data_IF_023154357261
#
_entry.id   IF_023154357261
#
_cell.length_a   1.000
_cell.length_b   1.000
_cell.length_c   1.000
_cell.angle_alpha   90.00
_cell.angle_beta   90.00
_cell.angle_gamma   90.00
#
_symmetry.space_group_name_H-M   'P 1'
#
loop_
_entity.id
_entity.type
_entity.pdbx_description
1 polymer ?
#
# COMPACT_ATOMS: atom_id res chain seq x y z
N UNK A 1 -13.22 -6.15 14.45
CA UNK A 1 -13.58 -6.69 13.06
C UNK A 1 -14.14 -6.14 11.87
N UNK A 2 -14.12 -6.10 10.64
CA UNK A 2 -14.72 -5.63 9.95
C UNK A 2 -15.87 -5.75 9.08
N UNK A 3 -16.61 -7.09 10.01
CA UNK A 3 -17.87 -7.73 9.76
C UNK A 3 -18.85 -7.28 10.70
N UNK A 4 -20.25 -7.37 10.08
CA UNK A 4 -21.03 -6.95 11.25
C UNK A 4 -21.63 -7.68 11.79
N UNK A 5 -22.42 -8.01 13.24
CA UNK A 5 -22.25 -9.69 13.97
C UNK A 5 -23.55 -10.65 12.91
N UNK A 6 -24.54 -9.69 12.02
CA UNK A 6 -25.23 -10.51 11.38
C UNK A 6 -24.46 -11.27 10.14
N UNK A 7 -23.83 -11.39 9.95
CA UNK A 7 -22.48 -11.74 9.04
C UNK A 7 -22.80 -11.29 7.76
N UNK A 8 -23.83 -10.51 7.47
CA UNK A 8 -23.86 -10.10 5.82
C UNK A 8 -23.83 -8.55 5.50
N UNK A 9 -22.36 -8.08 6.22
CA UNK A 9 -22.42 -6.58 6.19
C UNK A 9 -20.50 -6.51 6.44
N UNK A 10 -19.92 -5.93 5.23
CA UNK A 10 -18.60 -5.39 5.74
C UNK A 10 -18.36 -4.38 5.45
N UNK A 11 -17.14 -3.90 6.13
CA UNK A 11 -16.71 -2.29 5.79
C UNK A 11 -15.18 -2.73 4.93
N UNK A 12 -15.02 -1.19 4.07
CA UNK A 12 -14.26 -1.40 3.11
C UNK A 12 -13.58 0.04 2.51
N UNK A 13 -12.03 0.18 2.35
CA UNK A 13 -11.78 1.68 2.07
C UNK A 13 -11.40 2.46 3.75
N UNK A 14 -11.48 3.32 3.66
CA UNK A 14 -11.35 4.33 4.77
C UNK A 14 -12.47 4.37 6.03
N UNK A 15 -13.44 3.51 5.31
CA UNK A 15 -13.96 2.95 6.94
C UNK A 15 -13.48 1.84 8.12
N UNK A 16 -12.80 0.98 7.34
CA UNK A 16 -11.74 0.09 8.09
C UNK A 16 -10.36 0.15 8.01
N UNK A 17 -9.74 1.07 7.62
CA UNK A 17 -8.01 1.40 7.16
C UNK A 17 -8.42 2.72 6.99
N UNK A 18 -8.49 3.67 7.44
CA UNK A 18 -7.86 4.70 7.48
C UNK A 18 -6.22 5.10 7.53
N UNK A 19 -5.75 5.81 7.32
CA UNK A 19 -4.54 5.93 6.92
C UNK A 19 -3.82 7.10 6.23
N UNK A 20 -2.57 7.88 6.75
CA UNK A 20 -1.53 8.47 6.68
C UNK A 20 -1.80 9.04 5.23
N UNK A 21 -1.57 10.13 4.06
CA UNK A 21 -1.68 10.39 3.01
C UNK A 21 -0.31 10.12 2.05
N UNK A 22 0.87 10.15 3.01
CA UNK A 22 2.03 10.08 2.51
C UNK A 22 2.57 9.21 1.94
N UNK A 23 1.92 7.94 1.32
CA UNK A 23 2.46 6.58 0.88
C UNK A 23 1.09 6.78 -1.01
N UNK A 24 0.27 7.88 -0.43
CA UNK A 24 -1.23 7.80 -1.48
C UNK A 24 -1.72 6.41 -1.81
N UNK A 25 -1.85 5.77 -0.68
CA UNK A 25 -2.50 3.94 -0.93
C UNK A 25 -3.94 4.02 -0.86
N UNK A 26 -4.78 5.33 0.16
CA UNK A 26 -5.81 5.14 0.78
C UNK A 26 -7.06 4.78 -0.49
N UNK A 27 -6.97 5.04 -1.75
CA UNK A 27 -7.68 5.28 -2.89
C UNK A 27 -7.13 3.57 -3.58
N UNK A 28 -5.82 2.97 -3.59
CA UNK A 28 -5.48 2.22 -3.98
C UNK A 28 -6.15 0.66 -3.03
N UNK A 29 -5.82 1.17 -1.65
CA UNK A 29 -6.53 -0.20 -0.86
C UNK A 29 -7.75 -0.21 -1.16
N UNK A 30 -8.61 0.73 -1.31
CA UNK A 30 -10.14 0.34 -1.25
C UNK A 30 -10.71 0.18 -2.73
N UNK A 31 -9.76 0.19 -3.73
CA UNK A 31 -9.74 -0.64 -4.74
C UNK A 31 -9.62 -2.40 -4.64
N UNK A 32 -8.11 -2.39 -4.23
CA UNK A 32 -8.03 -4.12 -3.84
C UNK A 32 -8.86 -4.53 -2.75
N UNK A 33 -9.66 -3.82 -2.11
CA UNK A 33 -10.97 -4.49 -1.21
C UNK A 33 -12.00 -5.05 -1.97
N UNK A 34 -12.44 -4.23 -3.18
CA UNK A 34 -12.97 -4.39 -4.34
C UNK A 34 -12.25 -5.57 -5.15
N UNK A 35 -11.17 -5.43 -5.60
CA UNK A 35 -11.18 -6.76 -6.24
C UNK A 35 -11.07 -8.53 -5.64
N UNK A 36 -10.57 -8.31 -4.30
CA UNK A 36 -10.73 -9.02 -3.50
C UNK A 36 -12.16 -9.64 -3.34
N UNK A 37 -13.71 -8.75 -3.07
CA UNK A 37 -14.90 -9.18 -2.71
C UNK A 37 -15.21 -9.69 -4.19
N UNK A 38 -14.86 -8.76 -5.21
CA UNK A 38 -15.36 -9.42 -6.49
C UNK A 38 -14.60 -10.74 -7.02
N UNK A 39 -13.85 -11.16 -6.72
CA UNK A 39 -12.85 -12.36 -6.94
C UNK A 39 -13.72 -13.91 -5.81
N UNK A 40 -14.09 -13.66 -4.79
CA UNK A 40 -14.53 -14.11 -3.52
C UNK A 40 -15.80 -14.36 -3.93
N UNK A 41 -16.25 -13.51 -4.57
CA UNK A 41 -17.86 -13.48 -5.22
C UNK A 41 -18.60 -14.07 -6.63
N UNK A 42 -16.99 -13.91 -7.01
CA UNK A 42 -17.60 -14.23 -8.44
C UNK A 42 -17.88 -15.47 -9.04
N UNK A 43 -18.35 -17.09 -7.44
CA UNK A 43 -18.84 -17.70 -7.85
C UNK A 43 -19.63 -18.28 -6.97
N UNK A 44 -20.23 -17.47 -6.20
CA UNK A 44 -21.05 -17.56 -5.31
C UNK A 44 -22.44 -18.78 -5.71
N UNK A 45 -23.04 -19.25 -5.27
CA UNK A 45 -24.09 -20.27 -5.40
C UNK A 45 -25.16 -20.26 -4.60
N UNK A 46 -25.05 -19.49 -3.26
CA UNK A 46 -25.96 -19.39 -2.37
C UNK A 46 -25.69 -18.60 -1.33
N UNK A 47 -26.42 -17.43 -0.94
CA UNK A 47 -26.60 -16.83 0.24
C UNK A 47 -25.68 -16.84 1.10
N UNK A 48 -25.94 -18.66 1.72
CA UNK A 48 -25.29 -18.70 2.90
C UNK A 48 -23.88 -19.30 3.06
N UNK A 49 -23.23 -18.84 1.72
CA UNK A 49 -21.73 -18.75 1.47
C UNK A 49 -21.30 -17.45 2.25
N UNK A 50 -22.22 -16.73 2.08
CA UNK A 50 -21.75 -14.89 2.13
C UNK A 50 -20.90 -14.62 3.47
N UNK A 51 -21.23 -15.37 4.67
CA UNK A 51 -20.59 -14.82 5.69
C UNK A 51 -19.20 -15.62 5.59
N UNK A 52 -19.15 -16.68 4.98
CA UNK A 52 -17.86 -17.46 5.06
C UNK A 52 -16.55 -16.60 4.21
N UNK A 53 -17.44 -16.12 3.00
CA UNK A 53 -16.45 -15.52 1.97
C UNK A 53 -16.07 -14.09 2.39
N UNK A 54 -17.19 -13.23 3.37
CA UNK A 54 -16.96 -12.07 4.32
C UNK A 54 -15.05 -11.88 5.40
N UNK A 55 -15.75 -13.37 5.75
CA UNK A 55 -14.05 -13.90 6.44
C UNK A 55 -12.80 -13.83 5.89
N UNK A 56 -13.18 -14.62 4.30
CA UNK A 56 -11.98 -14.36 3.67
C UNK A 56 -11.66 -13.53 3.50
N UNK A 57 -12.46 -12.86 2.82
CA UNK A 57 -12.15 -11.01 2.54
C UNK A 57 -11.41 -10.81 3.75
N UNK A 58 -11.96 -10.44 4.88
CA UNK A 58 -11.39 -9.54 6.28
C UNK A 58 -9.86 -10.44 6.73
N UNK A 59 -10.13 -11.89 6.18
CA UNK A 59 -8.39 -12.33 6.84
C UNK A 59 -7.44 -12.03 5.57
N UNK A 60 -7.61 -12.19 4.31
CA UNK A 60 -6.81 -11.37 2.93
C UNK A 60 -6.12 -10.03 3.38
N UNK A 61 -7.36 -9.03 3.86
CA UNK A 61 -6.97 -7.86 3.65
C UNK A 61 -6.60 -6.79 4.97
N UNK A 62 -6.98 -7.71 6.32
CA UNK A 62 -6.48 -6.71 7.46
C UNK A 62 -5.30 -6.65 7.64
N UNK A 63 -4.51 -8.33 7.79
CA UNK A 63 -2.99 -7.74 6.99
C UNK A 63 -2.11 -6.79 6.47
N UNK A 64 -2.90 -7.01 4.69
CA UNK A 64 -2.10 -5.80 3.97
C UNK A 64 -2.26 -4.16 4.51
N UNK A 65 -3.86 -4.19 4.78
CA UNK A 65 -4.38 -2.65 5.18
C UNK A 65 -3.61 -2.46 6.29
N UNK A 66 -3.19 -2.91 7.37
CA UNK A 66 -2.29 -2.79 8.42
C UNK A 66 -0.70 -2.56 8.05
N UNK A 67 -0.69 -3.37 7.28
CA UNK A 67 1.22 -2.92 6.71
C UNK A 67 1.05 -1.31 6.14
N UNK A 68 0.21 -1.17 5.06
CA UNK A 68 0.16 0.02 4.25
C UNK A 68 -0.29 0.94 5.60
N UNK A 69 -0.54 1.34 6.41
CA UNK A 69 -1.11 2.10 7.61
C UNK A 69 0.34 2.09 8.10
N UNK A 70 0.94 1.56 8.36
CA UNK A 70 2.45 1.54 9.03
C UNK A 70 3.61 2.22 8.27
N UNK A 71 3.09 1.66 6.79
CA UNK A 71 4.67 2.12 6.68
C UNK A 71 4.25 3.48 5.58
N UNK A 72 2.88 4.10 5.98
CA UNK A 72 2.56 5.50 5.46
C UNK A 72 2.89 6.01 6.42
N UNK A 73 2.02 5.93 8.11
CA UNK A 73 3.16 6.48 8.95
C UNK A 73 4.47 6.71 9.02
N UNK A 74 5.49 5.94 8.70
CA UNK A 74 6.86 5.91 8.39
C UNK A 74 7.47 6.61 7.65
N UNK A 75 6.49 6.50 6.29
CA UNK A 75 6.57 7.47 5.53
C UNK A 75 7.07 9.41 6.02
N UNK A 76 5.54 9.43 6.48
CA UNK A 76 5.42 10.71 7.24
C UNK A 76 6.46 10.97 7.88
N UNK A 77 7.54 10.46 8.91
CA UNK A 77 8.65 10.83 9.33
C UNK A 77 9.27 11.64 8.46
N UNK A 78 9.65 11.26 6.80
CA UNK A 78 10.69 11.95 6.01
C UNK A 78 10.06 13.20 6.10
N UNK A 79 8.58 13.73 6.25
CA UNK A 79 7.82 14.74 5.63
C UNK A 79 7.60 15.96 6.74
N UNK A 80 7.71 15.65 7.97
CA UNK A 80 7.96 16.47 9.62
C UNK A 80 9.44 17.49 9.69
N UNK A 81 9.35 18.32 9.34
CA UNK A 81 10.45 19.08 9.45
C UNK A 81 11.09 18.91 10.69
N UNK A 82 10.71 18.53 12.03
CA UNK A 82 11.01 18.13 13.08
C UNK A 82 11.65 16.61 12.95
N UNK A 83 11.62 16.14 12.15
CA UNK A 83 12.61 14.87 11.93
C UNK A 83 13.87 14.69 11.45
N UNK A 84 14.71 13.88 12.21
CA UNK A 84 15.75 13.62 11.76
C UNK A 84 16.12 13.11 10.55
N UNK A 85 14.94 12.44 10.07
CA UNK A 85 15.12 11.65 8.74
C UNK A 85 15.02 12.81 7.23
N UNK A 86 13.65 14.14 7.72
CA UNK A 86 13.45 15.16 7.42
C UNK A 86 15.01 16.08 6.95
N UNK A 87 15.72 15.95 8.24
CA UNK A 87 16.72 17.42 8.52
C UNK A 87 17.65 16.20 7.39
N UNK A 88 18.34 14.55 7.58
CA UNK A 88 19.16 14.07 6.47
C UNK A 88 18.31 14.27 5.12
N UNK A 89 17.21 14.06 4.55
CA UNK A 89 16.87 14.25 3.24
C UNK A 89 17.49 15.72 3.18
N UNK A 90 17.00 16.56 4.03
CA UNK A 90 17.00 18.46 3.14
C UNK A 90 19.03 18.53 2.95
N UNK A 91 19.97 17.75 3.98
CA UNK A 91 21.01 18.11 4.06
C UNK A 91 21.59 17.49 2.48
N UNK A 92 21.32 15.80 2.26
CA UNK A 92 21.23 15.03 1.34
C UNK A 92 20.73 16.10 -0.48
N UNK A 93 19.68 16.37 -0.32
CA UNK A 93 19.33 17.01 -1.08
C UNK A 93 20.35 18.61 -1.67
N UNK A 94 20.09 19.15 -0.56
CA UNK A 94 21.17 20.06 -0.99
C UNK A 94 22.84 20.06 -1.49
N UNK A 95 23.78 18.64 -0.88
CA UNK A 95 24.38 18.16 -1.47
C UNK A 95 24.11 17.98 -2.92
N UNK A 96 22.88 17.22 -3.58
CA UNK A 96 22.64 16.88 -4.80
C UNK A 96 22.44 18.19 -5.50
N UNK A 97 21.94 19.45 -5.06
CA UNK A 97 21.91 20.37 -6.09
C UNK A 97 22.82 21.02 -6.12
N UNK A 98 24.32 20.95 -5.23
CA UNK A 98 25.50 20.72 -5.64
C UNK A 98 26.13 20.41 -6.99
N UNK A 99 25.51 18.74 -6.42
CA UNK A 99 26.56 18.09 -7.66
C UNK A 99 25.33 18.52 -8.89
N UNK A 100 24.39 18.52 -8.98
CA UNK A 100 23.91 18.91 -10.41
C UNK A 100 24.14 20.19 -11.15
N UNK A 101 24.33 21.48 -10.43
CA UNK A 101 24.71 22.86 -10.61
C UNK A 101 26.19 22.51 -11.04
N UNK A 102 26.75 21.40 -10.51
CA UNK A 102 28.27 21.23 -10.75
C UNK A 102 28.66 20.50 -12.13
N UNK A 103 27.35 18.93 -12.40
CA UNK A 103 27.04 18.83 -13.73
C UNK A 103 26.80 19.27 -14.79
N UNK A 104 25.96 20.89 -14.64
CA UNK A 104 25.51 21.42 -15.38
C UNK A 104 26.56 22.40 -16.13
N UNK A 105 27.40 22.45 -15.50
CA UNK A 105 28.25 23.57 -15.35
C UNK A 105 29.88 22.59 -16.27
N UNK A 106 30.02 21.25 -16.32
CA UNK A 106 30.77 20.39 -16.98
C UNK A 106 29.76 19.15 -17.51
N UNK A 107 29.46 19.35 -18.87
CA UNK A 107 27.78 18.39 -19.07
C UNK A 107 28.43 17.19 -19.72
N UNK A 108 29.65 16.91 -19.84
CA UNK A 108 30.57 15.32 -20.40
C UNK A 108 30.46 14.61 -19.24
N UNK A 109 30.07 14.66 -18.04
CA UNK A 109 29.76 13.82 -16.50
C UNK A 109 28.75 12.99 -17.03
N UNK A 110 28.88 11.21 -16.75
CA UNK A 110 27.63 10.98 -17.08
C UNK A 110 26.47 10.79 -15.91
N UNK A 111 25.36 10.70 -16.28
CA UNK A 111 24.70 10.87 -14.93
C UNK A 111 24.41 9.83 -13.96
N UNK A 112 24.54 9.84 -12.34
CA UNK A 112 24.48 8.58 -12.18
C UNK A 112 22.92 7.99 -12.10
N UNK A 113 23.01 7.02 -12.79
CA UNK A 113 22.11 6.06 -12.88
C UNK A 113 20.95 6.46 -11.94
N UNK A 114 19.63 6.59 -12.15
CA UNK A 114 18.54 6.56 -11.31
C UNK A 114 18.54 5.36 -10.19
N UNK A 115 19.27 5.12 -8.97
CA UNK A 115 19.03 4.12 -7.84
C UNK A 115 17.98 3.49 -8.07
N UNK A 116 18.05 2.22 -8.56
CA UNK A 116 16.83 1.16 -8.27
C UNK A 116 15.98 1.51 -7.06
N UNK A 117 14.82 1.46 -7.75
CA UNK A 117 13.58 1.31 -6.63
C UNK A 117 13.36 0.08 -5.78
N UNK A 118 13.85 -0.30 -4.34
CA UNK A 118 14.41 -1.00 -3.44
C UNK A 118 13.12 -1.90 -3.34
N UNK A 119 13.12 -3.22 -2.36
CA UNK A 119 12.64 -4.12 -1.88
C UNK A 119 11.10 -3.59 -1.46
N UNK A 120 11.09 -2.02 -0.99
CA UNK A 120 9.89 -1.72 -0.31
C UNK A 120 9.15 -1.40 -1.24
N UNK A 121 9.38 -0.82 -2.66
CA UNK A 121 8.58 -0.60 -3.72
C UNK A 121 7.53 -2.02 -4.25
N UNK A 122 7.93 -2.81 -4.58
CA UNK A 122 7.87 -3.95 -4.67
C UNK A 122 6.65 -4.48 -3.77
N UNK A 123 6.88 -4.50 -2.43
CA UNK A 123 5.85 -4.69 -1.00
C UNK A 123 4.39 -3.30 -1.44
N UNK A 124 4.70 -2.33 -1.29
CA UNK A 124 3.60 -1.37 -1.86
C UNK A 124 2.94 -2.00 -3.11
N UNK A 125 3.47 -1.40 -4.02
CA UNK A 125 3.04 -1.25 -5.52
C UNK A 125 2.86 -2.81 -6.20
N UNK A 126 3.41 -3.68 -6.37
CA UNK A 126 3.67 -5.08 -6.59
C UNK A 126 2.39 -5.67 -5.90
N UNK A 127 1.42 -5.45 -5.06
CA UNK A 127 0.65 -6.53 -4.85
C UNK A 127 -0.50 -7.04 -5.55
N UNK A 128 -0.89 -7.93 -5.92
CA UNK A 128 -1.89 -8.74 -7.03
C UNK A 128 -3.21 -9.12 -6.16
N UNK A 129 -4.13 -8.22 -5.73
CA UNK A 129 -4.97 -8.47 -5.41
C UNK A 129 -6.03 -9.71 -5.42
N UNK A 130 -6.21 -9.98 -6.62
CA UNK A 130 -7.04 -11.08 -7.46
C UNK A 130 -6.42 -12.72 -7.15
N UNK A 131 -5.28 -12.31 -7.61
CA UNK A 131 -4.59 -13.58 -7.27
C UNK A 131 -4.44 -14.16 -5.98
N UNK A 132 -4.05 -13.19 -4.84
CA UNK A 132 -4.27 -13.63 -3.38
C UNK A 132 -5.65 -13.88 -2.90
N UNK A 133 -6.80 -13.41 -3.44
CA UNK A 133 -7.83 -13.60 -3.59
C UNK A 133 -8.17 -15.29 -4.31
N UNK A 134 -7.93 -15.75 -5.34
CA UNK A 134 -7.63 -16.82 -5.74
C UNK A 134 -7.26 -17.84 -4.96
N UNK A 135 -5.89 -17.98 -4.40
CA UNK A 135 -4.89 -18.63 -3.59
C UNK A 135 -5.60 -19.10 -2.27
N UNK A 136 -6.62 -17.89 -1.71
CA UNK A 136 -7.41 -18.30 -0.86
C UNK A 136 -8.27 -19.08 -0.88
N UNK A 137 -9.32 -18.96 -2.02
CA UNK A 137 -9.60 -20.19 -2.41
C UNK A 137 -9.76 -21.57 -2.67
N UNK A 138 -8.16 -21.76 -3.09
CA UNK A 138 -7.89 -23.02 -3.41
C UNK A 138 -7.93 -24.25 -2.00
N UNK A 139 -7.46 -22.68 -0.97
CA UNK A 139 -7.32 -23.60 0.19
C UNK A 139 -8.17 -23.37 1.61
N UNK A 140 -9.24 -23.45 0.90
CA UNK A 140 -11.07 -23.94 1.49
C UNK A 140 -11.18 -25.12 1.55
#
# INVERSE_FOLDING_TARGET
>A
SWIHSSGLVTLIGDACHPMMPYLGQGGAMAIEDAAVLGQLFARITSKSEIPTLLKGYESIRLGRATEIQLSSLEAGKMHRSDSVLAQRRDIAVRNNTDSTLNALANPIQEKPKPEARGAGDEAIYGYDAEQVAEDWKAHQ
#
